data_IF_715731159094
#
_entry.id   IF_715731159094
#
_cell.length_a   1.000
_cell.length_b   1.000
_cell.length_c   1.000
_cell.angle_alpha   90.00
_cell.angle_beta   90.00
_cell.angle_gamma   90.00
#
_symmetry.space_group_name_H-M   'P 1'
#
loop_
_entity.id
_entity.type
_entity.pdbx_description
1 polymer ?
#
# COMPACT_ATOMS: atom_id res chain seq x y z
N UNK A 1 -5.20 -19.53 -15.31
CA UNK A 1 -6.58 -20.23 -15.12
C UNK A 1 -7.83 -19.17 -14.65
N UNK A 2 -8.11 -18.97 -13.67
CA UNK A 2 -9.47 -18.13 -13.50
C UNK A 2 -9.25 -17.12 -14.81
N UNK A 3 -8.71 -16.11 -15.00
CA UNK A 3 -8.32 -15.26 -16.59
C UNK A 3 -8.66 -15.73 -17.45
N UNK A 4 -8.01 -17.50 -17.78
CA UNK A 4 -7.77 -17.49 -18.86
C UNK A 4 -9.27 -18.80 -19.63
N UNK A 5 -10.24 -19.24 -18.42
CA UNK A 5 -11.20 -19.45 -19.22
C UNK A 5 -12.12 -18.76 -19.63
N UNK A 6 -11.75 -17.28 -19.20
CA UNK A 6 -12.87 -16.04 -19.34
C UNK A 6 -12.91 -16.06 -20.88
N UNK A 7 -13.65 -15.92 -21.77
CA UNK A 7 -14.16 -15.13 -23.14
C UNK A 7 -13.58 -13.53 -22.93
N UNK A 8 -12.73 -12.97 -24.05
CA UNK A 8 -11.79 -11.60 -23.69
C UNK A 8 -12.63 -10.69 -23.77
N UNK A 9 -13.78 -10.67 -24.93
CA UNK A 9 -14.97 -9.93 -24.86
C UNK A 9 -15.85 -9.50 -23.68
N UNK A 10 -16.17 -10.83 -23.18
CA UNK A 10 -17.14 -11.42 -22.51
C UNK A 10 -16.70 -10.64 -20.72
N UNK A 11 -15.38 -10.76 -20.87
CA UNK A 11 -14.25 -10.90 -19.37
C UNK A 11 -14.18 -9.24 -19.41
N UNK A 12 -13.59 -8.52 -20.47
CA UNK A 12 -13.32 -7.03 -20.80
C UNK A 12 -15.26 -6.72 -20.30
N UNK A 13 -16.02 -6.63 -20.14
CA UNK A 13 -17.84 -5.73 -19.96
C UNK A 13 -17.92 -6.31 -18.18
N UNK A 14 -17.76 -7.65 -17.82
CA UNK A 14 -18.03 -7.87 -16.78
C UNK A 14 -17.23 -7.16 -15.68
N UNK A 15 -15.41 -7.15 -16.47
CA UNK A 15 -14.21 -6.89 -15.59
C UNK A 15 -14.32 -5.01 -15.47
N UNK A 16 -15.25 -3.87 -16.17
CA UNK A 16 -15.36 -3.34 -16.31
C UNK A 16 -16.61 -2.74 -15.06
N UNK A 17 -17.91 -3.47 -15.19
CA UNK A 17 -18.76 -3.26 -14.59
C UNK A 17 -18.21 -3.75 -13.14
N UNK A 18 -17.27 -5.00 -12.55
CA UNK A 18 -16.86 -5.22 -11.41
C UNK A 18 -15.72 -4.24 -10.90
N UNK A 19 -14.55 -3.17 -11.63
CA UNK A 19 -14.08 -2.24 -11.38
C UNK A 19 -14.56 -0.95 -11.11
N UNK A 20 -15.87 -0.44 -11.35
CA UNK A 20 -16.79 0.17 -11.23
C UNK A 20 -17.29 0.32 -9.66
N UNK A 21 -17.50 -0.71 -10.03
CA UNK A 21 -18.44 -1.68 -8.09
C UNK A 21 -17.27 -1.18 -7.04
N UNK A 22 -15.98 -2.09 -7.23
CA UNK A 22 -14.93 -1.24 -6.34
C UNK A 22 -14.73 -0.34 -6.17
N UNK A 23 -14.28 0.11 -6.86
CA UNK A 23 -14.00 1.99 -6.89
C UNK A 23 -14.64 2.49 -6.13
N UNK A 24 -16.61 2.48 -6.62
CA UNK A 24 -17.44 3.53 -5.60
C UNK A 24 -17.57 2.83 -4.30
N UNK A 25 -17.74 1.58 -4.03
CA UNK A 25 -17.96 1.13 -2.81
C UNK A 25 -16.14 1.27 -1.98
N UNK A 26 -14.73 1.82 -2.41
CA UNK A 26 -13.90 1.76 -2.10
C UNK A 26 -14.10 3.47 -1.39
N UNK A 27 -14.29 3.83 -2.58
CA UNK A 27 -14.64 5.87 -2.11
C UNK A 27 -15.46 5.96 -0.99
N UNK A 28 -17.01 5.26 -0.96
CA UNK A 28 -17.77 5.13 -0.35
C UNK A 28 -17.53 4.99 1.08
N UNK A 29 -16.75 3.66 1.27
CA UNK A 29 -15.87 2.96 2.79
C UNK A 29 -14.67 4.28 3.44
N UNK A 30 -13.78 5.08 2.13
CA UNK A 30 -12.84 5.88 2.83
C UNK A 30 -13.45 7.14 3.54
N UNK A 31 -14.48 7.61 2.74
CA UNK A 31 -15.41 8.82 3.12
C UNK A 31 -16.09 8.76 4.14
N UNK A 32 -16.82 7.46 4.56
CA UNK A 32 -17.53 7.17 5.96
C UNK A 32 -16.44 6.72 6.83
N UNK A 33 -15.38 6.26 6.89
CA UNK A 33 -14.35 6.17 7.59
C UNK A 33 -13.88 7.32 8.10
N UNK A 34 -13.37 8.38 7.45
CA UNK A 34 -13.07 9.93 7.55
C UNK A 34 -14.11 10.59 8.15
N UNK A 35 -15.40 10.73 7.80
CA UNK A 35 -16.60 11.12 8.77
C UNK A 35 -16.42 10.41 9.96
N UNK A 36 -16.36 9.24 10.23
CA UNK A 36 -16.74 8.77 11.91
C UNK A 36 -15.05 9.09 12.58
N UNK A 37 -13.79 8.78 11.95
CA UNK A 37 -12.59 9.54 12.35
C UNK A 37 -12.94 10.88 13.19
N UNK A 38 -13.36 11.73 12.14
CA UNK A 38 -13.18 13.30 12.35
C UNK A 38 -14.45 13.53 13.34
N UNK A 39 -15.29 12.59 13.27
CA UNK A 39 -16.85 12.82 14.10
C UNK A 39 -16.22 12.38 15.87
N UNK A 40 -15.58 11.40 16.24
CA UNK A 40 -15.59 10.47 17.62
C UNK A 40 -14.36 10.36 18.06
N UNK A 41 -13.27 11.21 16.76
CA UNK A 41 -11.51 12.13 17.52
C UNK A 41 -10.76 11.09 18.06
N UNK A 42 -10.87 9.49 17.77
CA UNK A 42 -10.20 8.74 18.84
C UNK A 42 -8.38 8.85 18.95
N UNK A 43 -8.29 9.43 20.43
CA UNK A 43 -7.20 9.59 21.00
C UNK A 43 -6.48 11.01 21.87
N UNK A 44 -5.91 10.96 22.53
CA UNK A 44 -5.58 12.36 22.75
C UNK A 44 -4.12 12.76 22.69
N UNK A 45 -4.65 14.34 22.29
CA UNK A 45 -3.46 14.84 21.29
C UNK A 45 -2.22 15.36 22.24
N UNK A 46 -2.27 15.26 23.83
CA UNK A 46 -1.38 15.26 24.76
C UNK A 46 -0.39 13.97 25.20
N UNK A 47 -0.85 12.90 24.37
CA UNK A 47 0.08 11.47 24.86
C UNK A 47 0.75 11.74 23.50
N UNK A 48 0.68 12.06 22.27
CA UNK A 48 1.74 12.31 20.96
C UNK A 48 3.04 13.21 21.30
N UNK A 49 3.12 13.44 22.56
CA UNK A 49 4.92 14.11 22.84
C UNK A 49 4.75 13.65 23.71
N UNK A 50 4.22 12.49 24.79
CA UNK A 50 4.91 11.82 25.80
C UNK A 50 5.39 10.53 25.26
N UNK A 51 5.04 9.98 24.18
CA UNK A 51 5.84 9.11 23.45
C UNK A 51 6.53 9.74 22.39
N UNK A 52 7.70 9.89 23.06
CA UNK A 52 8.86 10.58 22.29
C UNK A 52 9.21 10.50 20.39
N UNK A 53 9.02 11.11 19.65
CA UNK A 53 9.62 10.64 18.59
C UNK A 53 9.41 9.83 17.48
N UNK A 54 7.96 9.27 17.12
CA UNK A 54 8.05 9.06 15.98
C UNK A 54 9.20 10.17 14.51
N UNK A 55 10.34 8.71 14.42
CA UNK A 55 11.51 9.50 13.91
C UNK A 55 10.87 10.10 12.36
N UNK A 56 11.55 11.19 12.55
CA UNK A 56 11.09 12.20 11.38
C UNK A 56 10.79 11.12 9.97
N UNK A 57 9.55 11.12 9.70
CA UNK A 57 9.04 10.40 8.03
C UNK A 57 10.17 11.27 7.48
N UNK A 58 11.24 10.74 6.81
CA UNK A 58 11.26 10.95 5.41
C UNK A 58 10.22 11.64 4.88
N UNK A 59 9.96 12.93 4.22
CA UNK A 59 8.79 13.96 3.56
C UNK A 59 9.06 12.81 2.00
N UNK A 60 8.10 11.77 1.96
CA UNK A 60 8.16 10.88 0.54
C UNK A 60 7.29 11.68 -0.20
N UNK A 61 7.69 12.40 -1.35
CA UNK A 61 6.73 13.02 -2.01
C UNK A 61 5.64 11.84 -2.79
N UNK A 62 4.26 12.28 -2.99
CA UNK A 62 2.91 11.53 -3.02
C UNK A 62 2.94 11.04 -4.65
N UNK A 63 4.01 12.00 -5.65
CA UNK A 63 4.79 11.62 -7.29
C UNK A 63 5.83 10.48 -6.54
N UNK A 64 6.55 10.76 -6.12
CA UNK A 64 7.70 8.83 -6.18
C UNK A 64 6.87 8.39 -5.40
N UNK A 65 5.79 7.82 -4.60
CA UNK A 65 4.99 6.97 -4.14
C UNK A 65 3.94 6.90 -5.42
N UNK A 66 3.74 7.38 -6.36
CA UNK A 66 2.91 7.08 -7.28
C UNK A 66 3.46 6.52 -8.33
N UNK A 67 4.98 7.24 -8.83
CA UNK A 67 5.88 6.53 -9.71
C UNK A 67 6.17 4.99 -8.98
N UNK A 68 6.38 5.04 -7.73
CA UNK A 68 7.17 3.95 -7.36
C UNK A 68 6.07 2.45 -7.73
N UNK A 69 4.88 3.23 -7.34
CA UNK A 69 3.60 1.95 -7.67
C UNK A 69 3.42 1.72 -9.28
N UNK A 70 3.73 2.73 -10.06
CA UNK A 70 3.85 2.50 -11.66
C UNK A 70 4.82 1.60 -11.95
N UNK A 71 5.91 1.92 -11.15
CA UNK A 71 7.45 1.01 -11.52
C UNK A 71 7.34 -0.50 -10.73
N UNK A 72 6.67 -0.61 -9.67
CA UNK A 72 6.27 -2.01 -8.70
C UNK A 72 5.13 -2.82 -10.46
N UNK A 73 4.69 -2.24 -10.56
CA UNK A 73 3.15 -2.94 -11.86
C UNK A 73 3.88 -3.51 -12.86
N UNK A 74 5.05 -3.10 -13.12
CA UNK A 74 5.56 -3.72 -14.66
C UNK A 74 7.31 -4.34 -13.95
N UNK A 75 7.25 -5.35 -13.13
CA UNK A 75 8.48 -5.23 -12.16
C UNK A 75 9.76 -5.98 -13.45
N UNK A 76 10.95 -5.46 -13.27
CA UNK A 76 11.78 -5.55 -14.22
C UNK A 76 12.29 -7.39 -14.35
N UNK A 77 12.08 -8.17 -13.18
CA UNK A 77 12.25 -9.39 -13.27
C UNK A 77 11.46 -10.27 -11.79
N UNK A 78 11.17 -10.95 -12.61
CA UNK A 78 9.61 -11.95 -11.78
C UNK A 78 10.28 -12.92 -10.40
N UNK A 79 11.40 -12.96 -10.44
CA UNK A 79 12.06 -13.73 -9.70
C UNK A 79 12.33 -13.46 -8.29
N UNK A 80 12.60 -11.49 -9.02
CA UNK A 80 13.29 -10.66 -7.85
C UNK A 80 12.02 -10.36 -7.49
N UNK A 81 10.91 -10.06 -8.25
CA UNK A 81 9.77 -9.68 -7.44
C UNK A 81 9.14 -10.33 -6.63
N UNK A 82 9.60 -11.41 -6.45
CA UNK A 82 8.77 -12.56 -5.28
C UNK A 82 9.13 -12.26 -4.00
N UNK A 83 10.98 -11.50 -4.00
CA UNK A 83 11.34 -11.05 -2.97
C UNK A 83 11.97 -9.82 -2.51
N UNK A 84 11.89 -8.80 -3.35
CA UNK A 84 11.84 -7.22 -3.27
C UNK A 84 11.23 -6.65 -4.33
N UNK A 85 11.15 -5.42 -3.66
CA UNK A 85 10.57 -4.15 -4.37
C UNK A 85 11.02 -2.76 -4.45
N UNK A 86 10.91 -2.15 -5.48
CA UNK A 86 11.66 -0.59 -6.08
C UNK A 86 10.75 0.10 -5.42
N UNK A 87 11.36 1.22 -4.32
CA UNK A 87 11.00 2.26 -3.42
C UNK A 87 12.53 3.20 -3.84
N UNK A 88 12.07 4.77 -3.94
CA UNK A 88 12.30 5.75 -4.57
C UNK A 88 12.52 6.49 -2.60
N UNK A 89 14.25 6.61 -2.71
CA UNK A 89 14.38 6.54 -0.84
C UNK A 89 15.31 7.90 -1.24
N UNK A 90 15.22 8.99 -0.68
CA UNK A 90 15.78 10.27 -0.59
C UNK A 90 17.19 9.86 0.23
N UNK A 91 18.27 9.79 -0.24
CA UNK A 91 19.79 10.14 0.18
C UNK A 91 20.26 11.23 0.65
N UNK A 92 20.55 11.76 1.92
CA UNK A 92 21.39 13.46 1.80
C UNK A 92 22.94 12.72 1.68
N UNK A 93 23.64 13.51 0.81
CA UNK A 93 24.57 13.13 0.22
C UNK A 93 25.44 14.51 0.67
N UNK A 94 26.17 14.13 1.67
CA UNK A 94 27.37 15.49 1.86
C UNK A 94 27.93 16.12 0.09
N UNK A 95 27.77 17.19 0.11
CA UNK A 95 28.39 17.75 -0.98
C UNK A 95 29.67 18.61 -0.18
N UNK A 96 30.88 18.43 -1.11
CA UNK A 96 32.04 19.19 -0.65
C UNK A 96 32.11 20.08 -0.77
N UNK A 97 32.63 20.76 0.19
CA UNK A 97 32.14 22.42 0.10
C UNK A 97 32.66 22.96 -1.29
N UNK A 98 31.62 23.74 -1.74
CA UNK A 98 31.92 24.55 -2.99
C UNK A 98 32.20 25.94 -3.17
N UNK A 99 33.70 26.27 -3.44
CA UNK A 99 34.21 27.69 -3.11
C UNK A 99 33.37 28.86 -3.46
N UNK A 100 32.16 29.18 -2.83
CA UNK A 100 31.08 30.37 -3.23
C UNK A 100 31.97 31.62 -3.65
N UNK A 101 32.14 31.98 -4.59
CA UNK A 101 32.69 33.45 -5.09
C UNK A 101 33.85 34.05 -4.66
N UNK A 102 34.98 34.24 -4.60
CA UNK A 102 35.94 35.03 -5.18
C UNK A 102 35.55 36.62 -4.99
N UNK A 103 35.45 37.29 -4.25
CA UNK A 103 35.55 39.11 -4.57
C UNK A 103 36.69 39.53 -4.15
N UNK A 104 37.19 40.30 -5.46
CA UNK A 104 38.51 40.73 -5.58
C UNK A 104 37.53 42.26 -4.65
N UNK A 105 37.59 42.58 -3.43
CA UNK A 105 37.45 43.97 -3.09
C UNK A 105 39.06 45.07 -2.99
N UNK A 106 38.49 46.17 -4.00
CA UNK A 106 39.49 47.69 -3.69
C UNK A 106 38.62 47.98 -3.07
N UNK A 107 39.53 48.26 -1.83
CA UNK A 107 39.27 49.36 -0.41
C UNK A 107 40.57 50.61 -0.89
N UNK A 108 40.24 51.93 -0.96
CA UNK A 108 41.12 52.85 -1.01
C UNK A 108 40.85 53.28 0.66
N UNK A 109 41.92 53.72 1.29
CA UNK A 109 42.71 53.35 2.39
C UNK A 109 42.20 55.24 2.29
N UNK A 110 41.79 56.09 3.56
CA UNK A 110 41.55 57.56 3.45
C UNK A 110 42.78 58.30 3.64
N UNK A 111 43.39 58.69 3.06
CA UNK A 111 45.10 59.79 3.25
C UNK A 111 46.09 59.64 2.63
N UNK A 112 46.57 58.56 1.70
CA UNK A 112 47.42 58.07 1.24
C UNK A 112 47.19 57.15 -0.20
N UNK A 113 47.78 57.46 -1.31
CA UNK A 113 47.28 56.62 -2.34
C UNK A 113 47.94 55.05 -2.49
N UNK A 114 47.66 54.27 -1.54
CA UNK A 114 48.03 52.69 -1.83
C UNK A 114 46.53 51.93 -1.98
N UNK A 115 46.79 51.31 -3.31
CA UNK A 115 45.69 50.45 -3.49
C UNK A 115 46.11 49.04 -3.19
N UNK A 116 45.23 48.85 -1.72
CA UNK A 116 45.59 47.71 -1.67
C UNK A 116 44.06 46.49 -2.17
N UNK A 117 44.68 45.44 -3.15
CA UNK A 117 44.09 44.43 -4.02
C UNK A 117 44.25 42.91 -2.67
N UNK A 118 43.48 42.76 -1.98
CA UNK A 118 42.47 41.69 -1.16
C UNK A 118 41.93 40.75 -2.21
N UNK A 119 41.89 39.67 -1.74
CA UNK A 119 41.07 38.35 -2.49
C UNK A 119 40.66 37.81 -0.84
N UNK A 120 38.88 38.05 -0.82
CA UNK A 120 38.44 37.51 0.32
C UNK A 120 37.59 36.32 -0.47
N UNK A 121 38.30 35.16 0.10
CA UNK A 121 37.65 33.92 -0.10
C UNK A 121 36.66 33.76 0.67
N UNK A 122 35.43 33.58 0.97
CA UNK A 122 34.26 33.34 1.73
C UNK A 122 34.28 31.72 1.32
N UNK A 123 34.90 30.99 2.38
CA UNK A 123 34.47 29.86 2.45
C UNK A 123 33.49 28.94 3.00
N UNK A 124 32.22 29.26 2.35
CA UNK A 124 31.53 28.65 3.28
C UNK A 124 31.08 27.12 3.69
N UNK A 125 31.66 26.89 5.29
CA UNK A 125 32.34 26.10 5.73
C UNK A 125 30.96 25.15 6.79
N UNK A 126 29.52 25.43 5.97
CA UNK A 126 28.99 24.72 5.89
C UNK A 126 28.52 23.24 4.80
N UNK A 127 28.27 22.17 5.87
CA UNK A 127 27.93 20.83 5.21
C UNK A 127 26.20 20.97 3.86
N UNK A 128 26.75 21.56 2.91
CA UNK A 128 25.89 21.67 1.94
C UNK A 128 25.50 20.04 1.57
N UNK A 129 24.21 19.77 2.06
CA UNK A 129 23.79 18.33 2.55
C UNK A 129 22.99 18.34 0.49
N UNK A 130 23.12 18.03 -0.31
CA UNK A 130 22.27 17.49 -1.38
C UNK A 130 21.73 16.38 -1.34
N UNK A 131 19.65 16.63 -1.31
CA UNK A 131 19.28 15.40 -1.03
C UNK A 131 19.18 14.95 -2.98
N UNK A 132 19.41 13.49 -2.97
CA UNK A 132 19.59 12.62 -3.71
C UNK A 132 18.74 11.70 -3.91
N UNK A 133 17.38 12.06 -4.77
CA UNK A 133 16.44 10.23 -5.01
C UNK A 133 17.25 9.42 -5.45
N UNK A 134 17.51 8.23 -5.01
CA UNK A 134 17.38 6.74 -5.44
C UNK A 134 16.53 5.77 -5.25
N UNK A 135 16.77 4.81 -6.55
CA UNK A 135 16.06 3.72 -6.08
C UNK A 135 16.90 2.91 -5.57
N UNK A 136 16.00 1.87 -4.47
CA UNK A 136 16.41 1.19 -4.05
C UNK A 136 15.74 -0.30 -4.14
N UNK A 137 16.62 -1.55 -4.06
CA UNK A 137 15.28 -2.62 -3.71
C UNK A 137 15.54 -2.82 -2.16
N UNK A 138 14.49 -2.89 -1.86
CA UNK A 138 13.69 -3.26 -0.44
C UNK A 138 13.50 -4.62 -0.21
N UNK A 139 13.81 -5.30 0.61
CA UNK A 139 13.24 -6.51 1.04
C UNK A 139 11.69 -6.61 1.46
N UNK A 140 10.82 -7.50 0.67
CA UNK A 140 9.44 -7.31 0.64
C UNK A 140 9.14 -8.36 -1.05
N UNK A 141 7.72 -9.20 -1.18
CA UNK A 141 7.38 -9.51 -2.40
C UNK A 141 6.50 -7.91 -3.33
N UNK A 142 7.24 -8.01 -3.83
CA UNK A 142 6.00 -6.93 -5.01
C UNK A 142 4.59 -7.63 -5.33
N UNK A 143 3.40 -7.57 -4.99
CA UNK A 143 2.35 -8.70 -5.04
C UNK A 143 1.68 -7.74 -6.13
N UNK A 144 2.05 -6.79 -6.32
CA UNK A 144 1.15 -6.04 -7.24
C UNK A 144 2.27 -6.03 -8.37
N UNK A 145 3.48 -6.26 -9.07
CA UNK A 145 3.81 -6.81 -9.89
C UNK A 145 3.58 -8.04 -10.23
N UNK A 146 3.87 -8.94 -9.31
CA UNK A 146 3.15 -10.51 -9.65
C UNK A 146 1.65 -10.74 -9.98
N UNK A 147 0.88 -9.77 -9.30
CA UNK A 147 -0.32 -9.55 -9.92
C UNK A 147 -0.56 -9.17 -11.19
N UNK A 148 -0.22 -7.94 -11.41
CA UNK A 148 -0.05 -7.24 -12.76
C UNK A 148 0.63 -8.41 -13.97
N UNK A 149 1.39 -8.82 -13.58
CA UNK A 149 1.63 -9.72 -14.92
C UNK A 149 1.11 -11.36 -14.83
N UNK A 150 0.82 -11.99 -14.11
CA UNK A 150 -0.16 -13.12 -13.74
C UNK A 150 -1.74 -12.83 -14.67
N UNK A 151 -2.05 -11.55 -14.49
CA UNK A 151 -3.55 -11.06 -15.01
C UNK A 151 -2.98 -11.37 -16.93
N UNK A 152 -1.99 -10.52 -17.23
CA UNK A 152 -1.97 -10.53 -18.82
C UNK A 152 -1.37 -11.78 -19.33
N UNK A 153 -0.79 -13.04 -18.07
CA UNK A 153 -0.38 -13.55 -18.87
C UNK A 153 -1.68 -14.32 -18.73
N UNK A 154 -2.46 -14.52 -18.00
CA UNK A 154 -3.76 -15.56 -17.70
C UNK A 154 -4.55 -14.67 -19.17
N UNK A 155 -4.67 -13.47 -19.92
CA UNK A 155 -5.03 -13.24 -20.19
C UNK A 155 -4.48 -13.82 -22.34
N UNK A 156 -3.18 -13.68 -22.37
CA UNK A 156 -2.85 -13.83 -23.32
C UNK A 156 -2.56 -15.89 -23.37
N UNK A 157 -3.07 -16.86 -22.35
CA UNK A 157 -2.93 -17.87 -22.59
C UNK A 157 -4.50 -18.09 -22.74
N UNK A 158 -5.64 -17.35 -22.35
CA UNK A 158 -6.97 -17.86 -22.80
C UNK A 158 -7.05 -17.72 -24.47
N UNK A 159 -6.46 -16.76 -24.74
CA UNK A 159 -6.78 -15.98 -26.62
C UNK A 159 -5.61 -17.00 -27.15
N UNK A 160 -4.77 -17.97 -26.44
CA UNK A 160 -4.68 -19.32 -27.08
C UNK A 160 -4.97 -20.74 -27.31
N UNK A 161 -6.66 -20.53 -26.71
CA UNK A 161 -7.25 -21.53 -26.82
C UNK A 161 -6.69 -23.15 -26.54
N UNK A 162 -6.59 -23.80 -27.42
CA UNK A 162 -6.47 -25.49 -26.93
C UNK A 162 -5.32 -25.27 -26.37
N UNK A 163 -4.18 -24.53 -27.13
CA UNK A 163 -2.89 -24.73 -26.62
C UNK A 163 -2.24 -24.69 -26.01
N UNK A 164 -3.04 -23.95 -25.10
CA UNK A 164 -3.27 -23.14 -23.62
C UNK A 164 -3.29 -24.22 -22.76
N UNK A 165 -4.16 -25.37 -22.81
CA UNK A 165 -4.98 -26.35 -22.12
C UNK A 165 -3.90 -26.92 -20.98
N UNK A 166 -2.95 -27.93 -21.88
CA UNK A 166 -1.95 -28.11 -21.03
C UNK A 166 -1.40 -27.14 -19.73
N UNK A 167 -0.96 -26.04 -19.74
CA UNK A 167 -1.08 -25.23 -19.05
C UNK A 167 -1.91 -24.21 -17.95
N UNK A 168 -3.38 -24.37 -18.39
CA UNK A 168 -4.66 -24.13 -17.84
C UNK A 168 -4.76 -25.13 -16.52
N UNK A 169 -4.23 -26.21 -17.12
CA UNK A 169 -4.90 -27.32 -16.02
C UNK A 169 -3.56 -27.64 -15.18
N UNK A 170 -2.15 -27.16 -15.43
CA UNK A 170 -1.24 -27.42 -14.11
C UNK A 170 -1.50 -25.80 -13.55
N UNK A 171 -1.83 -24.90 -13.69
CA UNK A 171 -2.51 -23.70 -12.76
C UNK A 171 -3.58 -24.30 -11.79
N UNK A 172 -4.42 -25.03 -12.95
CA UNK A 172 -5.96 -25.42 -11.65
C UNK A 172 -5.27 -26.31 -10.66
N UNK A 173 -4.80 -27.51 -11.09
CA UNK A 173 -3.71 -28.38 -10.59
C UNK A 173 -3.31 -27.71 -9.12
N UNK A 174 -2.38 -26.60 -9.48
CA UNK A 174 -1.59 -25.98 -8.07
C UNK A 174 -2.37 -24.99 -7.41
N UNK A 175 -3.55 -25.12 -7.90
CA UNK A 175 -4.35 -23.77 -7.36
C UNK A 175 -5.38 -24.56 -6.00
N UNK A 176 -5.36 -25.57 -6.38
CA UNK A 176 -6.44 -26.75 -5.55
C UNK A 176 -5.34 -27.23 -4.67
N UNK A 177 -4.02 -27.54 -4.84
CA UNK A 177 -2.83 -27.77 -3.75
C UNK A 177 -2.83 -27.07 -2.85
N UNK A 178 -2.40 -25.49 -3.47
CA UNK A 178 -2.54 -24.45 -2.57
C UNK A 178 -4.26 -24.26 -1.46
N UNK A 179 -5.43 -24.22 -2.06
CA UNK A 179 -6.32 -24.32 -1.11
C UNK A 179 -5.90 -25.48 0.02
N UNK A 180 -5.57 -26.60 -0.09
CA UNK A 180 -5.53 -27.65 0.72
C UNK A 180 -4.67 -27.20 2.04
N UNK A 181 -3.47 -26.73 1.39
CA UNK A 181 -2.00 -26.14 2.14
C UNK A 181 -2.77 -24.73 3.07
N UNK A 182 -3.83 -24.05 2.56
CA UNK A 182 -4.41 -22.50 3.58
C UNK A 182 -5.13 -23.22 4.13
N UNK A 183 -5.77 -24.70 4.58
CA UNK A 183 -7.27 -25.16 4.60
C UNK A 183 -6.14 -26.21 5.97
N UNK A 184 -5.09 -26.26 6.03
CA UNK A 184 -4.05 -26.64 7.12
C UNK A 184 -3.78 -25.56 8.15
N UNK A 185 -3.38 -24.18 7.32
CA UNK A 185 -2.51 -22.82 7.77
C UNK A 185 -3.88 -23.02 8.69
N UNK A 186 -4.96 -22.80 8.42
CA UNK A 186 -6.39 -22.43 8.57
C UNK A 186 -6.55 -22.98 9.98
N UNK A 187 -5.94 -24.50 10.09
CA UNK A 187 -6.60 -24.89 11.09
C UNK A 187 -5.30 -24.66 12.64
N UNK A 188 -4.31 -24.43 12.20
CA UNK A 188 -2.87 -23.58 12.90
C UNK A 188 -3.30 -22.54 13.24
N UNK A 189 -4.18 -21.64 13.15
CA UNK A 189 -4.46 -19.92 12.71
C UNK A 189 -5.02 -19.84 14.09
N UNK A 190 -5.54 -20.47 14.72
CA UNK A 190 -5.83 -19.91 16.15
C UNK A 190 -5.04 -19.85 17.56
N UNK A 191 -4.39 -20.57 17.38
CA UNK A 191 -2.97 -21.31 17.99
C UNK A 191 -1.80 -19.61 17.80
N UNK A 192 -1.81 -19.33 16.34
CA UNK A 192 -0.62 -18.65 15.77
C UNK A 192 -1.62 -17.15 16.20
N UNK A 193 -2.46 -17.06 16.24
CA UNK A 193 -3.27 -15.60 16.72
C UNK A 193 -3.30 -15.50 18.14
N UNK A 194 -3.91 -16.27 18.83
CA UNK A 194 -3.60 -16.14 19.99
C UNK A 194 -2.13 -15.51 20.92
N UNK A 195 -1.50 -16.53 20.07
CA UNK A 195 0.17 -16.06 20.42
C UNK A 195 0.78 -14.74 20.31
N UNK A 196 0.07 -14.56 18.72
CA UNK A 196 0.05 -13.33 18.84
C UNK A 196 -0.32 -12.14 19.18
N UNK A 197 -1.22 -12.01 19.57
CA UNK A 197 -2.80 -11.21 20.59
C UNK A 197 -1.47 -10.97 22.07
N UNK A 198 -0.80 -12.34 22.07
CA UNK A 198 -0.65 -12.08 23.66
C UNK A 198 0.93 -11.73 23.87
N UNK A 199 1.56 -12.00 22.61
CA UNK A 199 3.08 -11.01 22.91
C UNK A 199 2.59 -9.70 22.59
N UNK A 200 1.86 -8.92 21.69
CA UNK A 200 1.73 -7.69 21.60
C UNK A 200 0.98 -7.08 23.03
N UNK A 201 0.12 -7.88 23.44
CA UNK A 201 0.17 -7.24 24.81
C UNK A 201 1.06 -7.23 25.75
N UNK A 202 1.99 -8.45 26.44
CA UNK A 202 2.60 -8.09 26.91
C UNK A 202 3.71 -6.99 27.04
N UNK A 203 3.79 -6.51 25.85
CA UNK A 203 4.79 -4.72 25.34
C UNK A 203 4.47 -4.24 25.88
N UNK A 204 3.22 -4.45 26.20
CA UNK A 204 2.53 -2.48 26.86
C UNK A 204 2.72 -2.60 27.94
N UNK A 205 3.42 -1.59 28.32
CA UNK A 205 3.76 -0.35 29.57
C UNK A 205 2.25 0.03 30.15
N UNK A 206 1.54 0.07 31.23
CA UNK A 206 0.32 1.07 31.39
C UNK A 206 -0.87 0.96 30.32
N UNK A 207 -1.34 -0.70 30.87
CA UNK A 207 -2.60 -1.30 29.76
C UNK A 207 -3.64 -0.43 29.69
N UNK A 208 -4.00 0.16 30.73
CA UNK A 208 -5.04 0.75 31.12
C UNK A 208 -5.48 2.29 30.10
N UNK A 209 -4.29 2.77 30.14
CA UNK A 209 -3.91 4.04 29.00
C UNK A 209 -3.99 4.05 27.90
N UNK A 210 -3.57 2.82 27.31
CA UNK A 210 -3.33 1.93 26.01
C UNK A 210 -4.34 1.80 25.34
N UNK A 211 -4.90 1.23 26.08
CA UNK A 211 -6.20 0.35 26.08
C UNK A 211 -7.29 1.35 26.09
N UNK A 212 -7.45 2.37 26.12
CA UNK A 212 -8.64 3.40 26.24
C UNK A 212 -8.39 4.27 25.07
N UNK A 213 -7.28 4.55 25.04
CA UNK A 213 -6.92 5.52 23.32
C UNK A 213 -6.86 4.33 22.24
N UNK A 214 -6.07 3.11 22.50
CA UNK A 214 -6.21 2.45 21.60
C UNK A 214 -7.80 2.07 21.20
N UNK A 215 -8.50 1.31 22.13
CA UNK A 215 -9.59 0.94 22.29
C UNK A 215 -10.73 1.97 21.88
N UNK A 216 -10.56 3.04 21.85
CA UNK A 216 -11.74 4.47 20.75
C UNK A 216 -11.48 3.72 19.73
N UNK A 217 -9.80 4.32 18.78
CA UNK A 217 -9.91 3.92 17.91
C UNK A 217 -10.61 2.29 17.49
N UNK A 218 -10.04 1.50 18.25
CA UNK A 218 -10.79 0.23 17.81
C UNK A 218 -12.63 -0.02 17.64
N UNK A 219 -12.91 0.67 18.31
CA UNK A 219 -14.18 0.81 18.31
C UNK A 219 -15.03 1.96 17.23
N UNK A 220 -14.02 2.96 16.96
CA UNK A 220 -14.41 3.69 15.96
C UNK A 220 -14.31 2.77 14.43
N UNK A 221 -13.15 2.30 14.15
CA UNK A 221 -13.06 1.34 12.86
C UNK A 221 -13.96 0.47 12.86
N UNK A 222 -13.83 -0.73 14.54
CA UNK A 222 -14.89 -1.90 13.93
C UNK A 222 -16.67 -1.23 13.99
N UNK A 223 -17.24 0.04 14.61
CA UNK A 223 -18.30 0.67 14.01
C UNK A 223 -18.21 1.27 12.52
N UNK A 224 -17.19 2.03 11.68
CA UNK A 224 -17.58 2.08 10.50
C UNK A 224 -17.37 0.71 9.62
N UNK A 225 -17.21 -0.64 10.00
CA UNK A 225 -17.01 -1.53 9.31
C UNK A 225 -18.22 -2.16 9.30
N UNK A 226 -18.90 -2.24 10.47
CA UNK A 226 -20.15 -2.52 10.56
C UNK A 226 -21.40 -1.68 9.98
N UNK A 227 -21.45 -0.56 10.49
CA UNK A 227 -21.99 0.41 9.60
C UNK A 227 -21.81 0.31 7.65
N UNK A 228 -20.26 0.08 7.66
CA UNK A 228 -20.18 0.27 5.82
C UNK A 228 -21.06 -1.30 5.59
N UNK A 229 -20.52 -2.09 6.52
CA UNK A 229 -20.72 -4.19 5.61
C UNK A 229 -22.37 -4.17 6.10
N UNK A 230 -23.05 -3.97 7.29
CA UNK A 230 -24.36 -4.16 7.28
C UNK A 230 -25.51 -2.86 6.74
N UNK A 231 -24.76 -1.72 6.49
CA UNK A 231 -25.77 -0.59 5.66
C UNK A 231 -25.52 -0.74 4.34
N UNK A 232 -24.12 -0.08 4.35
CA UNK A 232 -23.84 0.43 3.03
C UNK A 232 -24.13 -0.24 2.04
N UNK A 233 -23.51 -1.71 2.12
CA UNK A 233 -23.23 -2.70 1.46
C UNK A 233 -24.46 -3.11 0.62
N UNK A 234 -25.43 -3.46 1.74
CA UNK A 234 -26.66 -3.62 1.17
C UNK A 234 -27.34 -3.07 1.12
N UNK A 235 -27.51 -1.68 1.03
CA UNK A 235 -28.06 -0.66 0.53
C UNK A 235 -27.61 -0.38 -1.12
N UNK A 236 -26.61 -1.19 -1.51
CA UNK A 236 -26.07 -0.64 -3.10
C UNK A 236 -26.22 -1.81 -3.75
N UNK A 237 -26.48 -3.04 -2.59
CA UNK A 237 -27.04 -4.37 -3.14
C UNK A 237 -28.69 -4.21 -3.72
N UNK A 238 -29.41 -3.56 -2.84
CA UNK A 238 -30.45 -3.49 -2.72
C UNK A 238 -30.83 -2.59 -4.18
N UNK A 239 -30.10 -1.60 -4.21
CA UNK A 239 -30.39 -0.09 -5.24
C UNK A 239 -30.07 -0.79 -6.23
N UNK A 240 -29.14 -1.97 -6.74
CA UNK A 240 -28.66 -2.56 -8.07
C UNK A 240 -29.70 -4.03 -8.37
N UNK A 241 -29.91 -4.59 -7.67
CA UNK A 241 -30.68 -5.83 -7.41
C UNK A 241 -32.24 -5.70 -7.40
N UNK A 242 -32.68 -5.15 -6.43
CA UNK A 242 -34.06 -4.67 -5.71
C UNK A 242 -34.52 -5.87 -5.40
N UNK A 243 -33.50 -6.89 -4.96
CA UNK A 243 -34.22 -7.63 -4.05
C UNK A 243 -33.47 -7.45 -2.71
N UNK A 244 -33.65 -8.17 -1.33
CA UNK A 244 -33.58 -8.04 -0.15
C UNK A 244 -32.52 -9.08 0.29
N UNK A 245 -31.58 -8.04 0.61
CA UNK A 245 -29.75 -8.09 0.93
C UNK A 245 -29.89 -9.28 1.68
N UNK A 246 -31.18 -9.30 2.64
CA UNK A 246 -31.01 -10.41 4.13
C UNK A 246 -31.57 -11.44 3.64
N UNK A 247 -32.30 -11.86 2.62
CA UNK A 247 -32.97 -12.96 2.31
C UNK A 247 -32.02 -14.02 1.65
N UNK A 248 -30.91 -13.21 1.06
CA UNK A 248 -30.22 -14.14 0.18
C UNK A 248 -29.16 -15.09 1.59
N UNK A 249 -29.62 -16.37 1.68
CA UNK A 249 -28.81 -17.06 2.42
C UNK A 249 -27.63 -17.24 2.34
N UNK A 250 -26.61 -17.36 3.06
CA UNK A 250 -25.02 -17.72 3.38
C UNK A 250 -25.15 -18.87 2.52
N UNK A 251 -24.61 -19.09 1.45
CA UNK A 251 -24.21 -21.10 0.99
C UNK A 251 -23.14 -21.20 1.75
N UNK A 252 -24.04 -22.52 2.72
CA UNK A 252 -23.13 -23.22 3.20
C UNK A 252 -21.53 -23.64 2.68
N UNK A 253 -20.71 -23.52 3.15
CA UNK A 253 -19.22 -23.73 2.82
C UNK A 253 -18.92 -25.23 2.11
N UNK A 254 -18.77 -24.97 1.02
CA UNK A 254 -18.70 -26.40 0.30
C UNK A 254 -19.71 -26.55 -0.71
N UNK A 255 -20.83 -26.00 -0.64
CA UNK A 255 -21.98 -26.52 -2.14
C UNK A 255 -21.35 -25.97 -3.68
N UNK A 256 -20.74 -26.91 -4.79
CA UNK A 256 -20.33 -25.77 -6.01
C UNK A 256 -21.85 -25.43 -6.35
N UNK A 257 -22.01 -23.82 -7.28
CA UNK A 257 -22.85 -23.96 -7.75
C UNK A 257 -23.34 -25.25 -8.91
N UNK A 258 -24.85 -25.90 -8.86
CA UNK A 258 -24.64 -26.86 -9.50
C UNK A 258 -25.78 -25.92 -11.01
N UNK A 259 -24.80 -25.82 -11.95
CA UNK A 259 -25.04 -25.64 -13.20
C UNK A 259 -26.65 -26.11 -13.36
N UNK A 260 -27.68 -25.49 -13.13
CA UNK A 260 -28.71 -25.69 -13.57
C UNK A 260 -28.96 -25.82 -14.95
N UNK A 261 -29.10 -26.60 -16.01
CA UNK A 261 -29.83 -26.51 -17.70
C UNK A 261 -30.92 -25.99 -17.82
N UNK A 262 -31.10 -24.69 -18.18
CA UNK A 262 -32.26 -24.10 -18.91
C UNK A 262 -31.59 -23.47 -20.15
#
# INVERSE_FOLDING_TARGET
AGLAGLDAKASGHMGTRAMVYYMSTTVLAAVLGVILVLSIHPGNPKLRTATGAAARSEEVSSLDAFLDLIRNLFPENLVQACFQQVQTVSQKVPVPPQVVRQENVTRLLPGNLSLLNATVTEISLGPSTATHKQLEFKAGMNVLGLIGFFIAFGVAMGQMGEQAKPMADFFNILNEIIMQLVSMIMWYSPFGIASLICGKLAGLQGLELVARQLGMYMVTVALGLLLHGALVLPLIFFGVTRQNPFAVSPAPPGTRPSASPR
#
